data_IF_114894093387
#
_entry.id   IF_114894093387
#
_cell.length_a   1.000
_cell.length_b   1.000
_cell.length_c   1.000
_cell.angle_alpha   90.00
_cell.angle_beta   90.00
_cell.angle_gamma   90.00
#
_symmetry.space_group_name_H-M   'P 1'
#
loop_
_entity.id
_entity.type
_entity.pdbx_description
1 polymer ?
#
# COMPACT_ATOMS: atom_id res chain seq x y z
N UNK A 1 -7.73 9.67 -2.94
CA UNK A 1 -6.67 8.50 -2.68
C UNK A 1 -6.42 8.05 -1.29
N UNK A 2 -6.55 6.70 -0.95
CA UNK A 2 -6.41 6.26 0.79
C UNK A 2 -5.50 5.29 0.53
N UNK A 3 -4.12 5.19 1.40
CA UNK A 3 -3.60 4.29 2.12
C UNK A 3 -3.73 3.91 3.34
N UNK A 4 -3.79 2.60 3.27
CA UNK A 4 -3.27 2.14 4.75
C UNK A 4 -1.28 1.39 4.87
N UNK A 5 -1.08 2.16 5.77
CA UNK A 5 0.54 1.48 6.06
C UNK A 5 0.19 0.90 7.28
N UNK A 6 0.98 -0.01 7.22
CA UNK A 6 1.19 -1.48 8.21
C UNK A 6 2.37 -1.16 8.81
N UNK A 7 3.24 -1.01 9.72
CA UNK A 7 4.65 -1.45 10.10
C UNK A 7 4.23 -3.14 10.71
N UNK A 8 5.06 -3.66 9.43
CA UNK A 8 5.28 -5.40 9.45
C UNK A 8 6.79 -5.80 9.29
N UNK A 9 6.75 -7.00 10.33
CA UNK A 9 8.32 -8.03 10.28
C UNK A 9 7.94 -8.94 9.03
N UNK A 10 6.98 -8.80 8.48
CA UNK A 10 6.48 -10.12 7.26
C UNK A 10 5.21 -9.83 6.67
N UNK A 11 5.29 -9.63 5.39
CA UNK A 11 4.25 -10.07 4.76
C UNK A 11 4.14 -10.34 3.34
N UNK A 12 3.29 -10.96 2.65
CA UNK A 12 3.08 -11.75 1.60
C UNK A 12 1.62 -11.98 1.06
N UNK A 13 1.84 -11.95 -0.09
CA UNK A 13 0.50 -11.75 -1.49
C UNK A 13 0.75 -13.11 -2.08
N UNK A 14 -0.56 -14.08 -1.89
CA UNK A 14 -0.58 -15.32 -2.80
C UNK A 14 -1.76 -15.38 -3.63
N UNK A 15 -2.09 -15.54 -5.13
CA UNK A 15 -2.65 -15.44 -6.01
C UNK A 15 -2.78 -17.31 -6.17
N UNK A 16 -4.06 -18.10 -6.10
CA UNK A 16 -3.85 -19.41 -6.35
C UNK A 16 -3.20 -20.25 -6.39
N UNK A 17 -3.11 -19.66 -4.50
CA UNK A 17 -2.08 -20.55 -3.94
C UNK A 17 -0.30 -20.35 -4.22
N UNK A 18 0.41 -19.14 -5.29
CA UNK A 18 0.97 -19.05 -5.46
C UNK A 18 1.55 -17.64 -4.70
N UNK A 19 2.88 -17.56 -4.29
CA UNK A 19 3.32 -16.12 -3.60
C UNK A 19 3.68 -15.40 -4.87
N UNK A 20 3.48 -14.52 -5.42
CA UNK A 20 3.59 -13.42 -6.36
C UNK A 20 4.69 -12.13 -5.57
N UNK A 21 4.11 -11.61 -4.50
CA UNK A 21 4.82 -10.89 -3.86
C UNK A 21 5.34 -11.12 -1.92
N UNK A 22 6.55 -10.97 -1.70
CA UNK A 22 6.77 -11.19 -0.12
C UNK A 22 8.04 -10.11 0.06
N UNK A 23 7.80 -9.40 1.32
CA UNK A 23 8.95 -8.93 2.03
C UNK A 23 8.79 -9.89 3.53
N UNK A 24 10.41 -10.18 3.56
CA UNK A 24 10.49 -10.61 5.25
C UNK A 24 11.76 -9.64 5.85
N UNK A 25 11.59 -9.02 6.86
CA UNK A 25 12.29 -8.09 7.27
C UNK A 25 12.35 -7.65 8.55
N UNK A 26 12.62 -8.82 9.54
CA UNK A 26 12.51 -9.03 11.13
C UNK A 26 13.07 -7.95 11.12
N UNK A 27 14.45 -7.68 11.14
CA UNK A 27 15.63 -5.90 11.38
C UNK A 27 15.24 -5.54 11.12
N UNK A 28 14.79 -4.42 10.29
CA UNK A 28 14.59 -3.18 9.64
C UNK A 28 13.15 -2.98 9.83
N UNK A 29 12.29 -3.77 10.04
CA UNK A 29 10.63 -4.23 9.30
C UNK A 29 10.36 -3.68 8.28
N UNK A 30 9.51 -3.28 7.78
CA UNK A 30 9.04 -3.41 6.72
C UNK A 30 7.58 -2.14 6.36
N UNK A 31 6.99 -1.91 5.39
CA UNK A 31 5.66 -1.43 5.41
C UNK A 31 4.66 -2.20 4.18
N UNK A 32 3.63 -2.61 4.69
CA UNK A 32 2.62 -2.97 3.93
C UNK A 32 1.80 -1.84 3.47
N UNK A 33 1.86 -1.81 2.60
CA UNK A 33 1.01 -0.44 2.28
C UNK A 33 -0.62 -0.79 1.02
N UNK A 34 -1.53 -0.71 1.69
CA UNK A 34 -2.63 -1.36 1.12
C UNK A 34 -3.13 0.38 -0.14
N UNK A 35 -3.40 0.40 -1.01
CA UNK A 35 -3.70 1.82 -1.92
C UNK A 35 -5.01 1.62 -2.65
N UNK A 36 -5.78 2.72 -2.67
CA UNK A 36 -6.91 2.73 -3.09
C UNK A 36 -7.28 4.06 -3.91
N UNK A 37 -7.29 3.72 -5.11
CA UNK A 37 -7.19 5.44 -6.39
C UNK A 37 -8.78 5.77 -6.23
N UNK A 38 -9.11 6.89 -5.65
CA UNK A 38 -10.07 7.31 -6.06
C UNK A 38 -10.66 7.70 -7.68
N UNK A 39 -11.96 8.22 -7.70
CA UNK A 39 -12.59 8.53 -9.39
C UNK A 39 -12.41 10.25 -9.26
N UNK A 40 -12.44 10.62 -7.85
CA UNK A 40 -12.32 12.04 -7.62
C UNK A 40 -10.37 12.37 -7.45
N UNK A 41 -9.70 12.01 -7.56
CA UNK A 41 -8.66 12.04 -7.25
C UNK A 41 -8.09 13.27 -8.26
N UNK A 42 -6.81 13.91 -7.52
CA UNK A 42 -6.45 14.83 -8.39
C UNK A 42 -5.16 13.80 -9.18
N UNK A 43 -4.75 14.37 -10.11
CA UNK A 43 -3.48 13.62 -11.40
C UNK A 43 -2.55 13.72 -10.69
N UNK A 44 -1.82 14.48 -9.42
CA UNK A 44 -0.56 14.24 -8.73
C UNK A 44 -0.89 13.61 -7.28
N UNK A 45 -2.32 12.95 -7.14
CA UNK A 45 -2.55 12.25 -5.38
C UNK A 45 -1.56 11.26 -5.15
N UNK A 46 -1.04 10.67 -5.85
CA UNK A 46 -0.10 9.59 -5.97
C UNK A 46 1.13 9.95 -5.66
N UNK A 47 1.55 10.98 -6.11
CA UNK A 47 2.81 11.71 -5.61
C UNK A 47 3.31 11.42 -4.11
N UNK A 48 1.73 12.17 -3.37
CA UNK A 48 1.44 12.43 -2.29
C UNK A 48 2.01 11.32 -1.35
N UNK A 49 1.18 10.20 -2.05
CA UNK A 49 1.40 8.67 -1.46
C UNK A 49 2.58 7.99 -1.58
N UNK A 50 2.85 8.29 -2.36
CA UNK A 50 4.59 7.81 -2.75
C UNK A 50 5.35 8.03 -1.82
N UNK A 51 5.23 9.50 -1.63
CA UNK A 51 6.60 10.40 -1.03
C UNK A 51 5.97 10.35 0.95
N UNK A 52 4.81 9.82 1.26
CA UNK A 52 4.14 9.24 2.53
C UNK A 52 4.98 7.79 2.78
N UNK A 53 4.73 7.06 1.93
CA UNK A 53 5.10 5.89 2.04
C UNK A 53 6.38 5.74 2.62
N UNK A 54 7.39 6.64 1.45
CA UNK A 54 8.76 6.27 1.89
C UNK A 54 9.44 7.40 2.74
N UNK A 55 8.71 8.25 3.33
CA UNK A 55 8.93 9.21 4.14
C UNK A 55 8.40 9.24 5.95
N UNK A 56 7.44 8.60 6.31
CA UNK A 56 6.64 8.50 7.34
C UNK A 56 7.43 8.29 8.01
N UNK A 57 8.13 8.67 9.11
CA UNK A 57 9.05 7.76 10.52
C UNK A 57 7.43 6.77 11.33
N UNK A 58 7.92 6.06 10.76
CA UNK A 58 6.81 4.73 11.44
C UNK A 58 7.49 3.35 11.83
N UNK A 59 8.55 3.36 11.34
CA UNK A 59 9.65 1.95 11.46
C UNK A 59 9.97 2.44 12.87
N UNK A 60 10.70 0.88 13.82
CA UNK A 60 10.80 1.46 15.08
C UNK A 60 12.45 2.21 15.12
N UNK A 61 12.72 2.52 16.07
CA UNK A 61 13.67 4.22 16.35
C UNK A 61 13.34 5.35 15.58
N UNK A 62 11.89 5.82 15.27
CA UNK A 62 11.65 6.69 14.42
C UNK A 62 12.12 6.76 12.78
N UNK A 63 12.28 6.12 12.34
CA UNK A 63 12.86 5.91 10.65
C UNK A 63 11.71 5.68 10.27
N UNK A 64 12.68 6.36 8.99
CA UNK A 64 11.40 6.17 7.71
C UNK A 64 11.83 4.59 6.76
N UNK A 65 11.28 4.50 6.11
CA UNK A 65 11.61 3.05 5.03
C UNK A 65 12.75 3.77 4.55
N UNK A 66 12.61 4.56 3.68
CA UNK A 66 13.94 5.63 3.06
C UNK A 66 15.33 5.01 3.86
N UNK A 67 15.20 6.10 4.90
CA UNK A 67 16.45 5.88 6.01
C UNK A 67 16.92 4.57 6.45
N UNK A 68 15.92 3.85 6.29
CA UNK A 68 16.50 2.38 7.44
C UNK A 68 16.29 1.27 6.11
N UNK A 69 15.96 1.59 4.86
CA UNK A 69 16.56 0.71 3.70
C UNK A 69 15.65 -0.18 3.87
N UNK A 70 14.51 -0.06 4.39
CA UNK A 70 13.62 -1.23 4.14
C UNK A 70 12.63 -1.78 3.23
N UNK A 71 12.17 -2.95 3.33
CA UNK A 71 11.52 -3.17 2.10
C UNK A 71 9.66 -2.64 2.29
N UNK A 72 9.32 -2.45 1.14
CA UNK A 72 7.69 -1.83 0.89
C UNK A 72 7.14 -3.39 0.50
N UNK A 73 5.64 -3.87 0.37
CA UNK A 73 4.94 -4.38 0.17
C UNK A 73 3.72 -3.70 -0.14
N UNK A 74 3.45 -3.36 -1.50
CA UNK A 74 2.58 -2.53 -2.14
C UNK A 74 1.33 -3.46 -3.19
N UNK A 75 0.19 -3.09 -2.59
CA UNK A 75 -0.88 -3.74 -2.83
C UNK A 75 -2.08 -2.63 -2.91
N UNK A 76 -2.56 -2.86 -4.56
CA UNK A 76 -4.00 -2.43 -4.61
C UNK A 76 -4.74 -2.64 -4.03
N UNK A 77 -6.08 -1.91 -3.40
CA UNK A 77 -7.03 -2.18 -2.91
C UNK A 77 -8.36 -0.90 -2.90
N UNK A 78 -8.72 -1.09 -3.83
CA UNK A 78 -9.93 0.01 -4.06
C UNK A 78 -10.92 0.05 -3.27
N UNK A 79 -11.17 -1.00 -2.50
CA UNK A 79 -12.45 -1.57 -1.34
C UNK A 79 -11.68 -0.30 -0.06
N UNK A 80 -10.53 0.36 -0.15
CA UNK A 80 -10.62 1.35 0.43
C UNK A 80 -11.63 2.51 0.32
N UNK A 81 -11.55 2.73 -1.06
CA UNK A 81 -12.67 4.10 -1.33
C UNK A 81 -14.39 3.28 -1.02
N UNK A 82 -14.51 2.56 -0.52
CA UNK A 82 -15.61 2.54 -0.20
C UNK A 82 -16.76 3.63 0.73
N UNK A 83 -17.90 3.75 0.32
CA UNK A 83 -18.15 4.37 1.61
C UNK A 83 -19.81 3.20 2.42
N UNK A 84 -19.04 3.34 3.23
CA UNK A 84 -19.84 2.70 4.60
C UNK A 84 -20.72 3.16 5.86
N UNK A 85 -20.68 4.36 5.25
CA UNK A 85 -21.74 5.16 6.50
C UNK A 85 -23.27 5.00 6.90
N UNK A 86 -24.10 4.33 5.19
CA UNK A 86 -25.06 4.04 5.24
C UNK A 86 -25.22 2.52 5.28
N UNK A 87 -25.95 1.57 5.77
CA UNK A 87 -26.67 0.46 5.08
C UNK A 87 -25.89 -0.78 5.38
N UNK A 88 -25.48 -1.74 5.11
CA UNK A 88 -25.08 -2.74 5.05
C UNK A 88 -24.25 -3.09 3.99
N UNK A 89 -24.39 -2.45 3.26
CA UNK A 89 -23.64 -2.76 1.55
C UNK A 89 -23.04 -1.53 1.47
N UNK A 90 -21.19 -1.59 1.56
CA UNK A 90 -20.39 -0.41 0.81
C UNK A 90 -20.88 -0.45 -0.52
N UNK A 91 -20.64 0.95 -0.66
CA UNK A 91 -20.72 1.54 -2.34
C UNK A 91 -19.94 1.90 -2.37
N UNK A 92 -19.03 1.63 -3.81
CA UNK A 92 -17.67 1.32 -4.42
C UNK A 92 -17.71 2.42 -5.53
N UNK A 93 -18.77 3.40 -5.35
CA UNK A 93 -18.65 4.59 -6.62
C UNK A 93 -17.88 5.82 -6.55
N UNK A 94 -17.03 5.44 -5.52
CA UNK A 94 -15.67 6.56 -5.44
C UNK A 94 -14.43 6.12 -6.30
N UNK A 95 -14.46 4.39 -5.84
CA UNK A 95 -12.83 4.07 -6.46
C UNK A 95 -13.28 4.07 -8.42
N UNK A 96 -11.68 4.34 -8.79
CA UNK A 96 -11.18 4.82 -9.99
C UNK A 96 -11.70 3.38 -10.34
N UNK A 97 -11.75 3.33 -11.96
CA UNK A 97 -11.72 1.73 -12.77
C UNK A 97 -10.75 1.74 -13.14
N UNK A 98 -10.77 0.43 -12.77
CA UNK A 98 -9.06 -0.21 -12.95
C UNK A 98 -8.36 -0.26 -13.64
N UNK A 99 -8.95 0.33 -15.53
CA UNK A 99 -7.94 0.69 -16.15
C UNK A 99 -6.99 2.47 -15.90
N UNK A 100 -7.59 3.19 -14.69
CA UNK A 100 -7.12 3.99 -14.11
C UNK A 100 -6.07 4.07 -13.34
N UNK A 101 -6.40 3.27 -12.34
CA UNK A 101 -5.95 2.75 -10.88
C UNK A 101 -4.59 2.17 -11.27
N UNK A 102 -4.57 1.07 -12.13
CA UNK A 102 -3.43 0.46 -12.52
C UNK A 102 -2.10 0.59 -12.56
N UNK A 103 -2.35 2.11 -13.83
CA UNK A 103 -0.86 3.10 -13.79
C UNK A 103 -0.80 3.33 -12.86
N UNK A 104 -1.45 4.24 -11.82
CA UNK A 104 -1.73 5.18 -10.47
C UNK A 104 -0.48 4.36 -9.96
N UNK A 105 -1.49 2.90 -9.38
CA UNK A 105 -0.47 2.57 -8.42
C UNK A 105 0.96 1.87 -8.75
N UNK A 106 1.21 1.48 -10.51
CA UNK A 106 2.44 1.50 -11.00
C UNK A 106 3.33 2.66 -11.07
N UNK A 107 3.08 4.01 -10.93
CA UNK A 107 3.44 5.21 -10.75
C UNK A 107 4.16 5.35 -9.57
N UNK A 108 3.41 4.62 -8.10
CA UNK A 108 4.03 4.84 -6.92
C UNK A 108 4.95 3.77 -6.95
N UNK A 109 4.98 2.42 -7.24
CA UNK A 109 5.79 1.79 -7.12
C UNK A 109 6.96 2.07 -7.53
N UNK A 110 7.03 2.57 -9.18
CA UNK A 110 8.15 3.24 -9.93
C UNK A 110 8.73 4.18 -9.17
N UNK A 111 7.88 5.33 -8.32
CA UNK A 111 8.46 6.46 -7.84
C UNK A 111 9.13 6.02 -6.30
N UNK A 112 8.69 4.82 -5.61
CA UNK A 112 9.56 4.32 -4.83
C UNK A 112 10.58 3.80 -5.35
N UNK A 113 10.34 2.79 -5.85
CA UNK A 113 12.02 1.99 -6.56
C UNK A 113 13.08 3.29 -6.95
N UNK A 114 12.54 4.45 -7.31
CA UNK A 114 13.29 5.48 -7.95
C UNK A 114 14.24 5.94 -6.94
N UNK A 115 13.28 5.98 -5.75
CA UNK A 115 14.41 6.72 -4.31
C UNK A 115 15.39 5.15 -3.33
N UNK A 116 15.29 4.19 -4.21
CA UNK A 116 16.27 3.10 -3.77
C UNK A 116 15.54 2.10 -3.04
N UNK A 117 14.41 2.31 -3.12
CA UNK A 117 13.36 1.32 -2.03
C UNK A 117 13.14 0.30 -2.69
N UNK A 118 13.40 -1.11 -1.98
CA UNK A 118 13.12 -2.42 -2.51
C UNK A 118 11.10 -2.14 -2.51
N UNK A 119 10.72 -2.63 -3.38
CA UNK A 119 9.39 -2.86 -3.29
C UNK A 119 8.54 -3.86 -3.96
N UNK A 120 7.84 -4.71 -2.99
CA UNK A 120 7.32 -5.78 -3.91
C UNK A 120 5.74 -5.44 -4.41
N UNK A 121 4.91 -6.42 -5.31
CA UNK A 121 3.82 -5.94 -5.81
C UNK A 121 3.08 -7.19 -5.05
N UNK A 122 1.50 -6.87 -5.09
CA UNK A 122 0.61 -8.08 -5.22
C UNK A 122 -0.29 -7.98 -6.88
N UNK A 123 -1.08 -8.52 -7.40
CA UNK A 123 -1.19 -8.57 -8.50
C UNK A 123 -2.68 -7.89 -8.96
N UNK A 124 -2.49 -6.94 -9.66
CA UNK A 124 -3.78 -5.61 -10.08
C UNK A 124 -4.82 -6.92 -10.42
N UNK A 125 -5.97 -6.66 -9.74
CA UNK A 125 -7.05 -7.10 -10.23
C UNK A 125 -7.19 -8.88 -10.00
N UNK A 126 -6.41 -9.47 -8.99
CA UNK A 126 -6.30 -10.88 -9.18
C UNK A 126 -7.26 -10.90 -7.59
N UNK A 127 -7.67 -11.80 -7.53
CA UNK A 127 -8.01 -12.60 -5.47
C UNK A 127 -7.06 -12.76 -5.00
N UNK A 128 -6.11 -12.14 -3.91
CA UNK A 128 -5.41 -12.16 -3.40
C UNK A 128 -5.62 -12.35 -1.96
N UNK A 129 -4.94 -13.16 -1.34
CA UNK A 129 -4.64 -13.55 -0.27
C UNK A 129 -3.76 -12.67 0.79
N UNK A 130 -3.41 -11.58 1.65
CA UNK A 130 -2.31 -10.73 2.17
C UNK A 130 -2.29 -11.34 3.34
N UNK A 131 -1.18 -12.00 3.72
CA UNK A 131 -0.85 -12.61 5.12
C UNK A 131 0.33 -11.59 5.73
N UNK A 132 0.36 -11.36 6.54
CA UNK A 132 0.76 -9.97 7.64
C UNK A 132 1.58 -10.31 8.94
N UNK A 133 2.39 -9.76 9.22
CA UNK A 133 2.78 -9.76 11.03
C UNK A 133 2.70 -8.18 11.32
N UNK A 134 1.75 -7.51 11.94
CA UNK A 134 1.86 -6.19 12.17
C UNK A 134 3.00 -5.85 13.50
N UNK A 135 3.35 -5.29 13.08
CA UNK A 135 4.25 -4.83 14.66
C UNK A 135 3.71 -3.47 14.61
N UNK A 136 3.34 -3.66 15.83
CA UNK A 136 1.81 -2.54 16.62
C UNK A 136 2.56 -2.01 17.23
N UNK A 137 1.60 -0.57 17.12
CA UNK A 137 0.49 -0.26 16.57
C UNK A 137 0.61 0.08 16.02
N UNK A 138 1.81 0.62 15.30
CA UNK A 138 1.80 1.14 13.50
C UNK A 138 0.99 0.63 12.72
N UNK A 139 -0.18 1.19 12.60
CA UNK A 139 -0.92 0.98 11.40
C UNK A 139 -1.58 2.96 11.49
N UNK A 140 -1.44 3.25 10.20
CA UNK A 140 -1.58 4.36 9.80
C UNK A 140 -2.45 4.48 8.27
N UNK A 141 -3.28 5.90 8.38
CA UNK A 141 -3.98 6.02 7.45
C UNK A 141 -3.57 7.13 6.19
N UNK A 142 -3.01 7.38 5.11
CA UNK A 142 -2.74 8.41 4.12
C UNK A 142 -4.11 8.83 3.54
N UNK A 143 -4.22 9.92 3.48
CA UNK A 143 -5.34 10.51 2.63
C UNK A 143 -4.52 11.52 1.31
N UNK A 144 -4.93 11.13 0.72
CA UNK A 144 -4.60 12.63 -0.69
C UNK A 144 -5.34 12.67 -2.06
#
# INVERSE_FOLDING_TARGET
MKAVLTRVTSASVTVDGETVGAIDCPDTGGILALVGAGREDADDAWETVARKIAELRILEGERSVEDAGAPVLLVSQFTLMGRTAKGRRPSWSDAAPGDVAEPVIGNIAQALRSRGIHVEEGRFGAHMQVASVNDGPFTVIVEA
#
